data_IF_957448488532
#
_entry.id   IF_957448488532
#
_cell.length_a   1.000
_cell.length_b   1.000
_cell.length_c   1.000
_cell.angle_alpha   90.00
_cell.angle_beta   90.00
_cell.angle_gamma   90.00
#
_symmetry.space_group_name_H-M   'P 1'
#
loop_
_entity.id
_entity.type
_entity.pdbx_description
1 polymer ?
#
# COMPACT_ATOMS: atom_id res chain seq x y z
N UNK A 1 -11.83 -2.15 -21.77
CA UNK A 1 -11.58 -1.82 -20.03
C UNK A 1 -11.48 -0.51 -20.22
N UNK A 2 -12.30 0.19 -18.70
CA UNK A 2 -11.77 1.43 -18.31
C UNK A 2 -10.18 1.56 -17.53
N UNK A 3 -9.82 2.74 -17.61
CA UNK A 3 -8.22 2.76 -17.40
C UNK A 3 -8.75 3.79 -16.49
N UNK A 4 -7.69 4.40 -15.06
CA UNK A 4 -7.80 5.59 -14.96
C UNK A 4 -7.63 6.92 -15.60
N UNK A 5 -6.75 6.49 -17.22
CA UNK A 5 -6.41 7.79 -17.79
C UNK A 5 -8.14 7.94 -18.61
N UNK A 6 -8.64 7.38 -18.55
CA UNK A 6 -10.00 7.21 -19.09
C UNK A 6 -11.05 8.24 -18.42
N UNK A 7 -11.03 7.98 -17.24
CA UNK A 7 -11.60 8.63 -16.07
C UNK A 7 -11.18 9.87 -15.73
N UNK A 8 -9.91 10.07 -15.85
CA UNK A 8 -8.89 11.48 -15.88
C UNK A 8 -9.58 12.41 -17.26
N UNK A 9 -9.38 11.33 -18.37
CA UNK A 9 -10.39 12.53 -19.55
C UNK A 9 -11.42 13.20 -19.75
N UNK A 10 -12.06 12.59 -18.67
CA UNK A 10 -13.30 12.30 -18.54
C UNK A 10 -13.84 13.48 -17.62
N UNK A 11 -13.04 13.87 -16.84
CA UNK A 11 -13.32 14.87 -15.85
C UNK A 11 -13.83 15.75 -15.93
N UNK A 12 -14.91 16.70 -15.81
CA UNK A 12 -15.98 16.13 -14.76
C UNK A 12 -16.75 14.87 -15.36
N UNK A 13 -17.07 13.93 -14.68
CA UNK A 13 -17.23 13.03 -15.71
C UNK A 13 -18.80 12.75 -15.68
N UNK A 14 -19.55 13.74 -16.18
CA UNK A 14 -20.58 14.20 -16.62
C UNK A 14 -21.48 12.85 -17.68
N UNK A 15 -20.25 12.47 -17.99
CA UNK A 15 -20.74 11.44 -19.47
C UNK A 15 -21.10 10.02 -18.76
N UNK A 16 -20.37 9.87 -17.65
CA UNK A 16 -20.43 8.69 -16.95
C UNK A 16 -21.74 8.85 -16.03
N UNK A 17 -22.09 9.55 -15.73
CA UNK A 17 -23.03 9.53 -14.71
C UNK A 17 -25.02 9.02 -15.45
N UNK A 18 -25.19 7.99 -14.70
CA UNK A 18 -26.44 7.31 -14.96
C UNK A 18 -27.47 8.05 -14.67
N UNK A 19 -27.50 9.35 -14.05
CA UNK A 19 -28.69 10.02 -13.52
C UNK A 19 -28.44 11.28 -12.27
N UNK A 20 -29.10 12.28 -12.19
CA UNK A 20 -29.02 13.20 -11.58
C UNK A 20 -27.37 13.14 -10.22
N UNK A 21 -26.72 13.83 -9.64
CA UNK A 21 -25.72 14.38 -8.70
C UNK A 21 -26.40 14.44 -7.79
N UNK A 22 -28.19 14.74 -7.59
CA UNK A 22 -28.10 15.11 -6.71
C UNK A 22 -27.82 14.17 -5.29
N UNK A 23 -28.25 14.31 -4.39
CA UNK A 23 -27.86 13.90 -2.82
C UNK A 23 -26.65 12.48 -2.87
N UNK A 24 -25.31 13.09 -3.84
CA UNK A 24 -24.30 11.98 -3.77
C UNK A 24 -23.16 13.12 -2.97
N UNK A 25 -21.68 12.35 -2.56
CA UNK A 25 -20.92 13.12 -2.43
C UNK A 25 -20.11 13.02 -3.64
N UNK A 26 -19.04 13.88 -3.34
CA UNK A 26 -18.48 14.40 -4.68
C UNK A 26 -16.99 14.41 -4.34
N UNK A 27 -15.74 13.49 -4.49
CA UNK A 27 -14.69 12.86 -4.25
C UNK A 27 -13.47 12.97 -5.42
N UNK A 28 -11.86 13.00 -4.98
CA UNK A 28 -11.11 13.33 -5.96
C UNK A 28 -10.00 12.37 -5.57
N UNK A 29 -9.24 11.56 -6.04
CA UNK A 29 -8.23 11.19 -6.33
C UNK A 29 -6.97 11.75 -6.04
N UNK A 30 -6.81 11.18 -5.25
CA UNK A 30 -5.39 11.76 -4.36
C UNK A 30 -4.14 11.55 -5.44
N UNK A 31 -4.17 11.70 -6.67
CA UNK A 31 -3.71 11.69 -7.97
C UNK A 31 -2.18 11.56 -8.26
N UNK A 32 -1.86 10.62 -7.87
CA UNK A 32 -0.04 10.22 -8.29
C UNK A 32 0.38 10.66 -9.67
N UNK A 33 -0.41 11.12 -10.48
CA UNK A 33 -0.39 11.40 -11.99
C UNK A 33 -0.53 12.97 -12.35
N UNK A 34 -0.67 14.21 -11.79
CA UNK A 34 -1.17 15.18 -11.36
C UNK A 34 -2.50 15.63 -11.66
N UNK A 35 -3.26 15.08 -12.45
CA UNK A 35 -4.83 15.76 -12.22
C UNK A 35 -5.40 14.79 -11.64
N UNK A 36 -6.66 14.98 -10.89
CA UNK A 36 -7.58 14.51 -9.97
C UNK A 36 -8.83 13.82 -10.63
N UNK A 37 -9.41 12.76 -10.43
CA UNK A 37 -10.13 11.76 -10.69
C UNK A 37 -11.06 11.99 -10.08
N UNK A 38 -12.37 12.52 -10.67
CA UNK A 38 -13.71 13.43 -9.54
C UNK A 38 -14.22 12.17 -9.54
N UNK A 39 -14.93 11.85 -8.69
CA UNK A 39 -15.70 10.27 -8.24
C UNK A 39 -17.36 10.90 -7.41
N UNK A 40 -18.52 10.26 -7.94
CA UNK A 40 -19.83 10.66 -7.25
C UNK A 40 -20.01 9.20 -6.81
N UNK A 41 -20.54 9.44 -5.27
CA UNK A 41 -21.34 8.30 -5.09
C UNK A 41 -22.82 8.87 -4.38
N UNK A 42 -23.91 8.04 -4.45
CA UNK A 42 -24.79 8.32 -3.72
C UNK A 42 -24.55 7.91 -2.08
N UNK A 43 -25.36 8.83 -1.68
CA UNK A 43 -25.62 8.62 -0.05
C UNK A 43 -25.64 7.54 0.09
N UNK A 44 -26.79 6.27 -0.46
CA UNK A 44 -26.76 5.19 -0.41
C UNK A 44 -25.60 4.28 -1.12
N UNK A 45 -25.14 4.53 -2.08
CA UNK A 45 -24.01 3.78 -2.35
C UNK A 45 -22.95 4.12 -1.74
N UNK A 46 -22.91 4.90 -1.05
CA UNK A 46 -21.74 5.30 0.02
C UNK A 46 -21.61 4.27 1.19
N UNK A 47 -23.13 4.57 1.84
CA UNK A 47 -23.60 3.57 2.87
C UNK A 47 -23.34 2.30 2.80
N UNK A 48 -23.14 1.54 1.41
CA UNK A 48 -23.18 0.29 0.83
C UNK A 48 -22.10 -0.13 0.81
N UNK A 49 -21.05 0.79 0.59
CA UNK A 49 -19.36 0.70 0.81
C UNK A 49 -19.25 0.78 1.95
N UNK A 50 -19.34 1.48 3.26
CA UNK A 50 -19.02 1.79 4.56
C UNK A 50 -19.33 0.06 5.75
N UNK A 51 -20.86 -0.24 4.85
CA UNK A 51 -21.11 -2.09 5.26
C UNK A 51 -20.02 -2.96 5.05
N UNK A 52 -19.45 -2.95 3.87
CA UNK A 52 -18.50 -3.88 3.52
C UNK A 52 -17.33 -3.99 4.04
N UNK A 53 -16.70 -2.01 3.91
CA UNK A 53 -15.79 -1.86 4.56
C UNK A 53 -15.87 -2.37 6.40
N UNK A 54 -16.68 -1.84 7.01
CA UNK A 54 -16.97 -2.12 8.87
C UNK A 54 -16.81 -3.80 8.77
N UNK A 55 -17.50 -4.49 7.81
CA UNK A 55 -16.85 -6.10 7.84
C UNK A 55 -15.51 -6.00 7.73
N UNK A 56 -14.94 -5.89 6.32
CA UNK A 56 -13.60 -6.37 6.52
C UNK A 56 -12.84 -5.95 7.60
N UNK A 57 -13.15 -4.62 8.45
CA UNK A 57 -12.39 -4.37 9.63
C UNK A 57 -12.79 -5.76 10.90
N UNK A 58 -14.03 -5.85 11.22
CA UNK A 58 -14.38 -7.02 11.85
C UNK A 58 -13.66 -8.62 11.54
N UNK A 59 -13.55 -8.91 9.88
CA UNK A 59 -13.34 -9.68 9.41
C UNK A 59 -11.62 -9.70 9.54
N UNK A 60 -11.08 -8.87 9.95
CA UNK A 60 -9.34 -8.21 10.17
C UNK A 60 -9.31 -7.99 11.43
N UNK A 61 -10.04 -8.89 12.56
CA UNK A 61 -10.01 -9.16 13.75
C UNK A 61 -10.57 -7.53 14.99
N UNK A 62 -10.50 -6.27 14.12
CA UNK A 62 -11.41 -4.98 15.05
C UNK A 62 -12.53 -5.55 15.82
N UNK A 63 -12.84 -5.43 16.96
CA UNK A 63 -13.65 -5.61 17.78
C UNK A 63 -13.99 -4.76 18.74
N UNK A 64 -14.96 -4.71 19.88
CA UNK A 64 -15.37 -4.11 21.17
C UNK A 64 -14.31 -3.90 22.28
N UNK A 65 -12.96 -4.88 22.22
CA UNK A 65 -12.39 -4.76 22.77
C UNK A 65 -11.26 -3.54 22.59
N UNK A 66 -11.09 -3.17 21.17
CA UNK A 66 -9.94 -2.58 20.82
C UNK A 66 -10.31 -1.15 21.09
N UNK A 67 -9.13 -0.39 21.68
CA UNK A 67 -8.67 1.40 20.84
C UNK A 67 -8.39 1.50 19.84
N UNK A 68 -9.09 2.40 18.77
CA UNK A 68 -8.52 2.27 17.11
C UNK A 68 -7.99 3.38 16.87
N UNK A 69 -6.55 3.70 16.66
CA UNK A 69 -6.22 5.17 17.01
C UNK A 69 -6.32 4.76 14.70
N UNK A 70 -6.52 6.18 13.87
CA UNK A 70 -6.36 6.40 12.75
C UNK A 70 -5.64 7.85 12.74
N UNK A 71 -4.95 7.91 11.73
CA UNK A 71 -4.35 8.73 11.28
C UNK A 71 -4.96 9.55 10.20
N UNK A 72 -5.55 9.32 9.54
CA UNK A 72 -6.62 9.68 8.35
C UNK A 72 -7.63 10.76 8.80
N UNK A 73 -7.79 11.79 8.12
CA UNK A 73 -8.88 12.87 8.65
C UNK A 73 -9.94 12.70 7.31
N UNK A 74 -11.24 12.83 7.35
CA UNK A 74 -12.17 13.10 6.07
C UNK A 74 -11.96 14.35 5.66
N UNK A 75 -11.88 14.11 4.27
CA UNK A 75 -11.74 15.15 2.64
C UNK A 75 -12.24 14.84 1.55
N UNK A 76 -11.27 15.22 0.39
CA UNK A 76 -11.74 14.86 -0.79
C UNK A 76 -11.59 13.85 -1.00
N UNK A 77 -10.64 12.32 0.21
CA UNK A 77 -10.69 11.19 -0.13
C UNK A 77 -11.84 10.43 0.25
N UNK A 78 -12.50 9.74 -0.30
CA UNK A 78 -13.71 8.79 0.36
C UNK A 78 -13.21 7.92 1.73
N UNK A 79 -11.75 7.59 1.74
CA UNK A 79 -11.38 6.51 2.64
C UNK A 79 -11.51 6.93 4.31
N UNK A 80 -11.29 8.14 4.42
CA UNK A 80 -11.22 8.74 5.78
C UNK A 80 -13.09 8.44 5.99
N UNK A 81 -13.60 8.94 5.50
CA UNK A 81 -14.94 8.53 5.67
C UNK A 81 -15.55 7.59 5.94
N UNK A 82 -15.08 5.84 4.51
CA UNK A 82 -15.26 4.65 5.18
C UNK A 82 -14.79 4.17 6.24
N UNK A 83 -13.31 4.74 6.91
CA UNK A 83 -12.81 4.00 7.76
C UNK A 83 -13.90 4.42 8.53
N UNK A 84 -14.00 5.65 9.33
CA UNK A 84 -14.49 6.00 10.74
C UNK A 84 -16.09 5.34 10.71
N UNK A 85 -16.83 5.46 9.97
CA UNK A 85 -17.93 4.97 9.39
C UNK A 85 -18.12 3.48 9.45
N UNK A 86 -17.02 2.49 8.73
CA UNK A 86 -16.76 1.51 8.71
C UNK A 86 -16.46 0.43 10.42
N UNK A 87 -15.65 1.61 11.26
CA UNK A 87 -15.16 0.74 12.54
C UNK A 87 -16.22 1.47 13.36
N UNK A 88 -17.09 1.96 13.45
CA UNK A 88 -18.37 1.77 13.94
C UNK A 88 -19.50 0.82 13.72
N UNK A 89 -18.86 -0.21 12.82
CA UNK A 89 -19.95 -1.34 13.06
C UNK A 89 -18.84 -2.71 13.66
N UNK A 90 -17.45 -2.35 14.34
CA UNK A 90 -16.86 -3.44 14.95
C UNK A 90 -17.27 -3.06 16.77
N UNK A 91 -18.09 -2.28 17.30
CA UNK A 91 -17.98 -1.58 18.55
C UNK A 91 -16.91 -1.08 19.27
N UNK A 92 -15.59 -1.07 18.24
CA UNK A 92 -14.47 -0.01 18.67
C UNK A 92 -14.54 1.13 19.18
N UNK A 93 -13.67 1.47 20.42
CA UNK A 93 -13.37 2.95 20.71
C UNK A 93 -12.63 3.06 19.32
N UNK A 94 -13.24 4.45 18.76
CA UNK A 94 -12.88 4.63 18.07
C UNK A 94 -11.46 5.95 18.41
N UNK A 95 -10.61 6.36 17.66
CA UNK A 95 -9.24 7.35 19.00
C UNK A 95 -9.19 8.19 17.66
N UNK A 96 -9.93 9.48 16.71
CA UNK A 96 -9.64 9.98 15.32
C UNK A 96 -8.53 11.03 16.03
N UNK A 97 -7.39 10.69 15.78
CA UNK A 97 -6.04 11.57 15.85
C UNK A 97 -5.53 12.72 14.70
N UNK A 98 -5.68 12.02 13.58
CA UNK A 98 -5.45 12.47 12.32
C UNK A 98 -3.92 12.72 12.36
N UNK A 99 -3.52 13.24 10.98
CA UNK A 99 -1.60 13.23 10.90
C UNK A 99 -1.27 14.27 11.82
N UNK A 100 -0.97 14.14 12.65
CA UNK A 100 -0.20 15.24 13.65
C UNK A 100 1.52 15.18 12.99
N UNK A 101 1.86 16.88 13.23
CA UNK A 101 3.55 16.29 12.72
C UNK A 101 4.33 16.42 14.00
N UNK A 102 3.68 16.58 15.55
CA UNK A 102 3.93 16.63 16.62
C UNK A 102 3.80 14.94 17.45
N UNK A 103 4.82 14.30 17.10
CA UNK A 103 5.15 12.85 16.96
C UNK A 103 5.43 12.83 19.11
N UNK A 104 5.45 13.75 20.01
CA UNK A 104 5.38 13.40 20.88
C UNK A 104 4.15 13.94 21.46
N UNK A 105 3.04 14.37 20.96
CA UNK A 105 1.86 14.54 21.46
C UNK A 105 0.89 13.47 20.68
N UNK A 106 1.30 13.02 19.54
CA UNK A 106 0.69 11.68 18.76
C UNK A 106 0.99 10.31 19.96
N UNK A 107 2.33 10.37 20.30
CA UNK A 107 2.72 9.16 21.70
C UNK A 107 2.04 9.63 22.94
N UNK A 108 2.12 10.47 23.33
CA UNK A 108 1.02 10.72 24.56
C UNK A 108 -0.43 10.57 24.18
N UNK A 109 -1.22 10.68 23.39
CA UNK A 109 -2.58 10.33 23.05
C UNK A 109 -2.81 9.06 22.85
N UNK A 110 -1.96 8.32 21.88
CA UNK A 110 -1.79 6.69 21.52
C UNK A 110 -2.08 5.93 23.73
N UNK A 111 -0.89 6.87 24.49
CA UNK A 111 -0.63 6.06 25.77
C UNK A 111 -2.26 6.57 26.40
N UNK A 112 -2.57 7.77 26.31
CA UNK A 112 -3.23 8.34 27.02
C UNK A 112 -4.93 7.11 27.29
N UNK A 113 -5.32 7.21 25.60
CA UNK A 113 -6.34 6.47 25.31
C UNK A 113 -6.35 4.97 25.44
N UNK A 114 -4.79 4.55 25.57
CA UNK A 114 -5.28 3.12 25.99
C UNK A 114 -5.05 2.04 24.08
N UNK A 115 -4.60 3.42 23.35
CA UNK A 115 -4.70 2.55 21.62
C UNK A 115 -4.61 1.10 21.96
N UNK A 116 -4.92 0.12 21.91
CA UNK A 116 -4.28 -1.34 20.89
C UNK A 116 -4.26 -1.65 19.58
N UNK A 117 -4.92 -0.83 18.37
CA UNK A 117 -5.28 -1.17 17.36
C UNK A 117 -4.30 0.01 16.55
N UNK A 118 -3.58 0.06 15.64
CA UNK A 118 -3.32 0.94 14.27
C UNK A 118 -4.24 0.87 13.32
N UNK A 119 -5.18 1.69 12.78
CA UNK A 119 -5.58 1.67 11.22
C UNK A 119 -5.25 3.05 10.56
N UNK A 120 -4.51 2.45 9.32
CA UNK A 120 -3.00 3.42 9.22
C UNK A 120 -2.29 3.38 7.69
N UNK A 121 -1.94 3.99 7.14
CA UNK A 121 -1.23 3.74 6.13
C UNK A 121 0.36 3.24 6.66
N UNK A 122 1.17 2.07 5.97
CA UNK A 122 2.60 1.79 6.66
C UNK A 122 3.64 2.97 6.82
N UNK A 123 3.73 3.60 5.72
CA UNK A 123 4.36 4.51 5.74
C UNK A 123 4.40 5.66 6.88
N UNK A 124 2.95 6.10 7.52
CA UNK A 124 2.63 7.33 8.36
C UNK A 124 2.89 6.91 9.86
N UNK A 125 2.92 5.20 10.07
CA UNK A 125 3.84 4.65 11.32
C UNK A 125 5.39 4.83 11.42
N UNK A 126 6.01 4.73 10.64
CA UNK A 126 7.44 4.84 10.64
C UNK A 126 7.71 6.29 11.71
N UNK A 127 7.04 7.31 10.78
CA UNK A 127 8.10 8.82 11.73
C UNK A 127 7.51 8.13 13.57
N UNK A 128 6.37 7.79 13.91
CA UNK A 128 6.06 7.22 15.20
C UNK A 128 7.36 6.11 15.95
N UNK A 129 7.39 5.47 15.19
CA UNK A 129 8.53 4.48 15.55
C UNK A 129 9.72 4.88 15.97
N UNK A 130 10.16 5.70 15.21
CA UNK A 130 11.65 6.40 14.71
C UNK A 130 11.57 7.68 16.37
N UNK A 131 10.39 7.76 16.35
CA UNK A 131 10.48 8.73 17.02
C UNK A 131 10.18 7.82 18.97
N UNK A 132 9.67 7.03 19.05
CA UNK A 132 9.85 5.92 19.83
C UNK A 132 11.27 5.21 20.07
N UNK A 133 11.76 5.09 18.92
CA UNK A 133 13.34 4.76 19.32
C UNK A 133 14.46 5.83 19.50
N UNK A 134 14.39 6.84 19.09
CA UNK A 134 15.67 8.09 19.26
C UNK A 134 14.92 8.45 20.75
N UNK A 135 13.87 8.45 21.55
CA UNK A 135 13.52 8.95 23.20
C UNK A 135 13.87 8.27 23.78
N UNK A 136 14.01 6.79 23.81
CA UNK A 136 13.79 5.64 24.30
C UNK A 136 12.56 5.10 25.12
N UNK A 137 11.94 5.64 24.56
CA UNK A 137 10.01 5.49 24.72
C UNK A 137 9.89 4.02 24.24
N UNK A 138 8.52 3.35 25.04
CA UNK A 138 8.36 2.52 24.87
C UNK A 138 6.33 2.63 24.59
N UNK A 139 5.79 2.18 23.34
CA UNK A 139 4.57 1.68 23.11
C UNK A 139 3.89 0.01 23.19
N UNK A 140 2.97 0.51 23.62
CA UNK A 140 2.56 -1.15 23.01
C UNK A 140 1.49 -1.49 22.23
N UNK A 141 1.37 -1.79 20.41
CA UNK A 141 0.40 -1.45 19.63
C UNK A 141 0.19 -3.42 19.77
N UNK A 142 -1.17 -3.50 19.72
CA UNK A 142 -1.42 -5.48 19.59
C UNK A 142 -1.84 -5.78 18.44
N UNK A 143 -2.17 -4.99 17.60
CA UNK A 143 -2.70 -4.80 15.84
C UNK A 143 -2.35 -3.88 14.83
N UNK A 144 -1.90 -3.87 13.71
CA UNK A 144 -1.76 -2.86 12.88
C UNK A 144 -2.98 -3.18 11.43
N UNK A 145 -3.49 -2.64 11.69
CA UNK A 145 -4.85 -2.91 10.15
C UNK A 145 -4.28 -1.81 9.46
N UNK A 146 -3.86 -2.07 8.15
CA UNK A 146 -3.52 -1.15 7.13
C UNK A 146 -4.19 -1.44 5.73
N UNK A 147 -4.05 -0.29 4.89
CA UNK A 147 -4.39 -0.01 3.69
C UNK A 147 -3.94 1.13 2.61
N UNK A 148 -4.11 0.85 1.63
CA UNK A 148 -3.89 2.64 0.80
C UNK A 148 -2.14 2.20 0.22
N UNK A 149 -1.41 1.36 1.11
CA UNK A 149 0.79 0.70 0.69
C UNK A 149 -0.22 -0.66 0.76
N UNK A 150 1.09 -1.29 0.27
CA UNK A 150 1.59 -2.29 0.64
C UNK A 150 3.16 -2.70 1.70
N UNK A 151 2.65 -3.03 2.71
CA UNK A 151 3.42 -3.45 3.80
C UNK A 151 4.58 -4.16 3.62
N UNK A 152 5.39 -4.16 3.07
CA UNK A 152 6.55 -4.88 3.12
C UNK A 152 7.10 -5.37 4.32
N UNK A 153 7.69 -6.98 3.84
CA UNK A 153 8.30 -7.61 5.07
C UNK A 153 9.50 -6.70 5.94
N UNK A 154 10.08 -6.01 5.22
CA UNK A 154 11.20 -5.25 6.14
C UNK A 154 10.71 -3.78 6.94
N UNK A 155 9.17 -3.35 6.59
CA UNK A 155 8.43 -1.92 7.25
C UNK A 155 8.08 -3.07 8.38
N UNK A 156 7.14 -4.23 8.22
CA UNK A 156 6.58 -4.66 8.59
C UNK A 156 7.40 -5.10 10.60
N UNK A 157 9.03 -5.98 9.87
CA UNK A 157 9.98 -6.03 10.80
C UNK A 157 10.09 -5.07 11.56
N UNK A 158 10.33 -4.28 10.75
CA UNK A 158 11.09 -2.86 11.77
C UNK A 158 9.60 -2.09 12.57
N UNK A 159 8.46 -2.00 12.70
CA UNK A 159 7.43 -2.22 13.44
C UNK A 159 7.44 -3.34 14.61
N UNK A 160 7.44 -3.85 13.71
CA UNK A 160 7.60 -5.16 15.32
C UNK A 160 8.67 -4.90 16.01
N UNK A 161 9.44 -4.76 15.91
CA UNK A 161 10.73 -4.41 16.85
C UNK A 161 10.13 -3.27 17.55
N UNK A 162 10.21 -2.35 17.24
CA UNK A 162 9.75 -1.39 17.76
C UNK A 162 8.40 -0.75 18.84
N UNK A 163 7.08 -1.42 18.10
CA UNK A 163 6.06 -1.60 19.05
C UNK A 163 5.07 -2.69 19.16
N UNK A 164 6.18 -3.87 19.12
CA UNK A 164 6.03 -4.83 19.80
C UNK A 164 4.29 -5.63 18.78
N UNK A 165 4.36 -5.65 17.86
CA UNK A 165 2.65 -5.74 17.11
C UNK A 165 2.77 -6.88 16.88
N UNK A 166 1.42 -7.81 17.40
CA UNK A 166 1.17 -9.59 17.10
C UNK A 166 1.04 -9.80 15.85
N UNK A 167 0.01 -8.52 15.32
CA UNK A 167 -0.95 -9.05 14.07
C UNK A 167 -0.50 -7.86 12.96
N UNK A 168 -0.66 -8.11 11.91
CA UNK A 168 -0.84 -7.21 10.85
C UNK A 168 -1.73 -8.02 10.37
N UNK A 169 -2.79 -6.81 9.62
CA UNK A 169 -3.71 -7.20 8.67
C UNK A 169 -4.01 -6.34 7.90
N UNK A 170 -4.73 -6.35 6.82
CA UNK A 170 -4.66 -5.39 5.22
C UNK A 170 -6.17 -5.32 5.13
N UNK A 171 -6.89 -4.25 4.34
CA UNK A 171 -8.41 -3.91 4.19
C UNK A 171 -7.57 -3.54 2.51
N UNK A 172 -8.54 -3.76 1.87
CA UNK A 172 -8.13 -3.49 0.18
C UNK A 172 -9.20 -3.06 0.19
N UNK A 173 -8.89 -1.48 -0.74
CA UNK A 173 -9.70 -0.64 -1.31
C UNK A 173 -8.86 0.25 -2.23
N UNK A 174 -10.06 0.30 -3.42
CA UNK A 174 -9.66 1.84 -4.13
C UNK A 174 -10.23 2.87 -4.60
N UNK A 175 -10.14 4.31 -4.54
CA UNK A 175 -10.87 5.32 -4.30
C UNK A 175 -11.63 4.94 -5.56
N UNK A 176 -11.51 4.28 -7.01
CA UNK A 176 -12.09 4.63 -7.62
C UNK A 176 -13.46 3.07 -8.03
N UNK A 177 -13.00 2.56 -7.10
CA UNK A 177 -14.14 1.00 -7.00
C UNK A 177 -14.44 1.04 -5.86
N UNK A 178 -14.64 1.26 -4.67
CA UNK A 178 -14.69 1.58 -3.23
C UNK A 178 -14.20 -0.04 -2.70
N UNK A 179 -14.35 -0.48 -1.59
CA UNK A 179 -14.00 -1.35 -0.75
C UNK A 179 -13.57 -2.87 -1.67
N UNK A 180 -12.69 -4.01 -1.77
CA UNK A 180 -12.55 -4.14 -2.46
C UNK A 180 -12.74 -6.16 -1.49
N UNK A 181 -11.83 -5.85 -0.32
CA UNK A 181 -11.15 -7.43 -0.37
C UNK A 181 -10.65 -7.35 1.67
N UNK A 182 -10.56 -8.23 2.02
CA UNK A 182 -10.30 -8.04 3.54
C UNK A 182 -9.63 -9.24 3.83
N UNK A 183 -8.03 -8.94 5.06
CA UNK A 183 -7.47 -10.41 5.00
C UNK A 183 -7.90 -10.91 6.75
N UNK A 184 -7.88 -12.46 6.55
CA UNK A 184 -8.34 -12.82 7.72
C UNK A 184 -6.88 -13.36 8.66
N UNK A 185 -6.93 -14.08 9.33
CA UNK A 185 -5.87 -14.87 10.64
C UNK A 185 -5.21 -16.04 9.11
N UNK A 186 -5.48 -16.35 8.77
CA UNK A 186 -5.23 -17.30 7.80
C UNK A 186 -4.27 -16.71 6.28
N UNK A 187 -4.58 -15.36 6.22
CA UNK A 187 -4.50 -14.88 5.00
C UNK A 187 -2.53 -14.39 4.76
N UNK A 188 -2.05 -15.48 4.21
CA UNK A 188 -0.33 -14.73 3.56
C UNK A 188 -0.89 -13.03 3.52
N UNK A 189 0.98 -12.94 3.83
CA UNK A 189 1.08 -11.86 3.13
C UNK A 189 0.74 -11.09 1.64
N UNK A 190 -0.33 -9.95 1.59
CA UNK A 190 -1.04 -10.12 -0.02
C UNK A 190 -2.12 -10.42 -0.15
N UNK A 191 -2.48 -11.45 0.32
CA UNK A 191 -3.41 -12.43 0.13
C UNK A 191 -5.01 -11.63 0.97
N UNK A 192 -6.14 -11.77 0.05
CA UNK A 192 -7.15 -11.02 0.41
C UNK A 192 -8.46 -11.99 -0.03
N UNK A 193 -9.60 -12.07 0.67
CA UNK A 193 -10.58 -12.43 0.71
C UNK A 193 -11.15 -11.32 -0.12
N UNK A 194 -12.30 -11.59 -1.21
CA UNK A 194 -12.80 -10.69 -2.29
C UNK A 194 -14.60 -10.50 -1.39
N UNK A 195 -15.03 -9.16 -1.19
CA UNK A 195 -16.31 -8.86 -0.79
C UNK A 195 -17.06 -8.98 -2.54
N UNK A 196 -17.01 -10.16 -2.50
CA UNK A 196 -17.89 -10.90 -3.97
C UNK A 196 -19.28 -10.56 -4.27
N UNK A 197 -19.81 -10.04 -3.34
CA UNK A 197 -21.09 -9.48 -3.05
C UNK A 197 -21.20 -7.88 -3.98
N UNK A 198 -20.13 -7.11 -4.02
CA UNK A 198 -19.95 -5.81 -3.93
C UNK A 198 -19.13 -6.14 -5.15
N UNK A 199 -17.91 -6.75 -5.79
CA UNK A 199 -17.14 -6.96 -6.58
C UNK A 199 -17.05 -7.96 -7.75
N UNK A 200 -16.93 -7.94 -8.79
CA UNK A 200 -16.04 -8.87 -9.53
C UNK A 200 -14.77 -8.73 -9.99
N UNK A 201 -14.04 -9.41 -9.90
CA UNK A 201 -13.03 -9.52 -9.60
C UNK A 201 -12.36 -10.53 -10.83
N UNK A 202 -11.18 -9.88 -11.97
CA UNK A 202 -11.02 -10.80 -12.90
C UNK A 202 -9.42 -10.70 -12.87
N UNK A 203 -8.45 -11.56 -13.41
CA UNK A 203 -7.03 -11.21 -13.29
C UNK A 203 -6.53 -11.64 -14.49
N UNK A 204 -6.43 -10.84 -15.30
CA UNK A 204 -5.70 -10.36 -17.34
C UNK A 204 -4.83 -11.01 -17.58
N UNK A 205 -4.19 -11.39 -18.68
CA UNK A 205 -3.03 -11.90 -18.92
C UNK A 205 -3.19 -10.37 -19.66
N UNK A 206 -1.84 -10.21 -20.50
CA UNK A 206 -1.59 -8.90 -20.96
C UNK A 206 -2.46 -8.88 -22.52
N UNK A 207 -3.01 -10.30 -22.83
CA UNK A 207 -3.88 -10.36 -24.28
C UNK A 207 -5.70 -10.11 -23.46
N UNK A 208 -5.51 -9.52 -22.27
CA UNK A 208 -6.62 -9.21 -22.03
C UNK A 208 -7.81 -10.43 -21.65
N UNK A 209 -6.77 -11.70 -21.40
CA UNK A 209 -7.85 -13.26 -21.13
C UNK A 209 -7.58 -13.61 -19.58
N UNK A 210 -8.38 -13.97 -19.16
CA UNK A 210 -8.42 -14.57 -18.12
C UNK A 210 -7.22 -15.50 -17.47
N UNK A 211 -6.52 -15.68 -16.55
CA UNK A 211 -5.32 -16.28 -15.98
C UNK A 211 -5.91 -17.47 -15.36
N UNK A 212 -5.13 -18.81 -15.36
CA UNK A 212 -5.33 -19.12 -14.54
C UNK A 212 -5.27 -19.21 -13.52
N UNK A 213 -5.08 -20.11 -12.12
CA UNK A 213 -5.26 -19.88 -10.82
C UNK A 213 -3.65 -20.30 -10.74
N UNK A 214 -3.52 -19.28 -9.67
CA UNK A 214 -1.83 -19.30 -9.44
C UNK A 214 -0.92 -18.36 -10.45
N UNK A 215 -1.56 -17.87 -11.62
CA UNK A 215 -0.50 -17.05 -12.25
C UNK A 215 -1.31 -15.79 -11.74
N UNK A 216 0.15 -14.70 -12.54
CA UNK A 216 0.03 -13.71 -12.28
C UNK A 216 -0.72 -12.84 -13.47
N UNK A 217 -1.91 -11.68 -13.34
CA UNK A 217 -1.92 -11.39 -14.67
C UNK A 217 -2.37 -9.86 -13.92
N UNK A 218 -3.06 -8.69 -14.51
CA UNK A 218 -3.64 -7.15 -14.02
C UNK A 218 -4.75 -7.45 -13.29
N UNK A 219 -5.01 -7.04 -12.34
CA UNK A 219 -6.51 -7.04 -11.53
C UNK A 219 -7.35 -5.70 -12.40
N UNK A 220 -8.36 -6.48 -12.88
CA UNK A 220 -9.47 -5.86 -13.42
C UNK A 220 -10.80 -6.07 -12.10
N UNK A 221 -11.51 -5.33 -12.23
CA UNK A 221 -12.51 -4.96 -10.89
C UNK A 221 -13.78 -4.08 -11.86
N UNK A 222 -15.03 -5.21 -11.29
CA UNK A 222 -16.22 -4.40 -11.58
C UNK A 222 -17.40 -4.56 -10.37
N UNK A 223 -17.39 -2.83 -10.15
CA UNK A 223 -18.67 -2.57 -9.01
C UNK A 223 -19.69 -2.90 -9.21
N UNK A 224 -20.15 -3.84 -8.20
CA UNK A 224 -21.99 -4.48 -8.92
C UNK A 224 -22.99 -3.60 -8.11
N UNK A 225 -22.49 -2.57 -7.31
CA UNK A 225 -23.75 -2.23 -6.34
C UNK A 225 -23.67 -0.04 -6.47
N UNK A 226 -22.73 0.12 -7.08
CA UNK A 226 -22.49 1.48 -7.56
C UNK A 226 -23.52 1.92 -9.32
N UNK A 227 -24.11 2.38 -8.91
CA UNK A 227 -25.12 2.88 -9.62
C UNK A 227 -25.20 4.40 -10.58
N UNK A 228 -24.77 5.20 -9.80
CA UNK A 228 -24.86 6.57 -10.53
C UNK A 228 -23.72 6.51 -11.27
N UNK A 229 -22.24 6.50 -10.85
CA UNK A 229 -20.98 5.89 -11.94
C UNK A 229 -21.11 4.90 -11.50
N UNK A 230 -21.26 4.27 -12.62
CA UNK A 230 -21.03 2.39 -12.67
C UNK A 230 -19.39 2.09 -13.07
N UNK A 231 -18.74 1.83 -12.22
CA UNK A 231 -17.36 1.06 -12.69
C UNK A 231 -17.45 -0.62 -13.16
N UNK A 232 -17.26 -0.45 -14.55
CA UNK A 232 -17.20 -1.90 -15.41
C UNK A 232 -15.92 -1.96 -15.78
N UNK A 233 -15.26 -3.25 -15.31
CA UNK A 233 -13.83 -3.98 -15.92
C UNK A 233 -13.09 -2.84 -15.75
N UNK A 234 -12.73 -2.22 -14.72
CA UNK A 234 -11.80 -1.70 -14.42
C UNK A 234 -10.41 -1.55 -14.44
N UNK A 235 -9.31 -1.24 -14.72
CA UNK A 235 -8.01 -1.58 -14.87
C UNK A 235 -7.36 -0.70 -13.51
N UNK A 236 -6.92 -1.54 -12.53
CA UNK A 236 -6.48 -1.24 -10.95
C UNK A 236 -5.03 -0.98 -11.35
N UNK A 237 -4.68 -0.98 -12.73
CA UNK A 237 -3.00 -1.48 -12.53
C UNK A 237 -2.31 -2.36 -11.57
N UNK A 238 -2.63 -3.07 -10.42
CA UNK A 238 -2.69 -3.97 -9.47
C UNK A 238 -2.56 -4.91 -10.35
N UNK A 239 -1.13 -5.84 -10.24
CA UNK A 239 -0.90 -7.16 -10.32
C UNK A 239 -1.41 -8.06 -9.42
N UNK A 240 -1.81 -9.57 -9.99
CA UNK A 240 -2.65 -9.85 -8.82
C UNK A 240 -2.87 -11.29 -9.29
N UNK A 241 -2.74 -12.64 -8.28
CA UNK A 241 -2.96 -14.22 -9.00
C UNK A 241 -4.13 -14.26 -8.24
N UNK A 242 -4.90 -15.42 -8.77
CA UNK A 242 -6.57 -16.12 -8.14
C UNK A 242 -5.59 -17.35 -7.09
N UNK A 243 -6.54 -17.28 -6.39
CA UNK A 243 -6.06 -18.56 -5.18
C UNK A 243 -7.07 -19.55 -5.25
N UNK A 244 -6.75 -20.57 -5.80
CA UNK A 244 -7.84 -21.92 -5.17
C UNK A 244 -7.88 -22.69 -4.63
N UNK A 245 -7.43 -22.30 -3.18
CA UNK A 245 -7.28 -22.97 -2.12
C UNK A 245 -8.89 -22.45 -0.87
N UNK A 246 -9.29 -23.43 -0.36
CA UNK A 246 -10.26 -22.89 0.39
C UNK A 246 -9.37 -22.71 1.58
N UNK A 247 -9.87 -21.55 2.22
CA UNK A 247 -9.02 -20.97 3.85
C UNK A 247 -9.87 -21.40 4.89
N UNK A 248 -8.86 -21.67 5.59
CA UNK A 248 -9.39 -22.22 6.87
C UNK A 248 -10.28 -21.60 8.12
N UNK A 249 -10.09 -20.43 7.91
CA UNK A 249 -11.11 -19.55 8.47
C UNK A 249 -12.88 -19.66 8.18
N UNK A 250 -13.12 -20.82 6.94
CA UNK A 250 -14.38 -21.09 6.67
C UNK A 250 -15.39 -20.28 5.70
N UNK A 251 -14.23 -19.34 5.36
CA UNK A 251 -15.15 -18.76 4.46
C UNK A 251 -14.87 -18.79 2.74
N UNK A 252 -16.00 -18.80 2.22
CA UNK A 252 -15.59 -19.21 0.63
C UNK A 252 -15.70 -17.78 -0.09
N UNK A 253 -15.61 -16.89 0.20
CA UNK A 253 -15.14 -15.78 -0.77
C UNK A 253 -13.82 -16.01 -1.48
N UNK A 254 -14.17 -15.94 -2.92
CA UNK A 254 -12.75 -15.73 -3.67
C UNK A 254 -11.84 -14.78 -3.23
N UNK A 255 -10.72 -15.54 -3.08
CA UNK A 255 -8.99 -15.25 -3.29
C UNK A 255 -8.35 -14.53 -4.59
N UNK A 256 -7.47 -13.49 -3.94
CA UNK A 256 -6.51 -13.31 -4.51
C UNK A 256 -5.09 -12.76 -3.86
N UNK A 257 -4.27 -12.65 -4.59
CA UNK A 257 -2.93 -12.35 -3.86
C UNK A 257 -2.19 -11.14 -4.96
N UNK A 258 -2.11 -10.04 -3.99
CA UNK A 258 -1.37 -8.81 -4.31
C UNK A 258 -0.09 -9.13 -4.78
N UNK A 259 0.45 -9.06 -5.83
CA UNK A 259 1.85 -9.43 -6.63
C UNK A 259 2.45 -7.30 -5.97
N UNK A 260 2.45 -6.46 -6.93
CA UNK A 260 2.64 -5.30 -6.82
C UNK A 260 1.75 -4.53 -8.19
N UNK A 261 2.72 -3.57 -8.42
CA UNK A 261 1.81 -2.21 -9.47
C UNK A 261 2.61 -2.87 -10.94
N UNK A 262 1.82 -2.61 -11.66
CA UNK A 262 2.26 -2.79 -13.21
C UNK A 262 3.47 -1.21 -13.40
N UNK A 263 3.15 -0.28 -13.13
CA UNK A 263 3.88 0.95 -12.99
C UNK A 263 5.46 0.73 -11.96
N UNK A 264 5.03 0.24 -11.14
CA UNK A 264 6.28 0.26 -10.23
C UNK A 264 7.65 -1.00 -10.66
N UNK A 265 6.99 -1.47 -11.99
CA UNK A 265 7.83 -2.96 -12.55
C UNK A 265 8.92 -2.33 -13.10
N UNK A 266 10.39 -2.47 -12.99
CA UNK A 266 11.54 -1.89 -13.66
C UNK A 266 11.62 -3.11 -14.52
N UNK A 267 11.90 -1.88 -15.70
CA UNK A 267 12.17 -3.38 -16.88
C UNK A 267 13.75 -2.48 -17.29
N UNK A 268 14.81 -4.18 -17.41
CA UNK A 268 16.13 -3.38 -17.66
C UNK A 268 17.00 -4.49 -18.58
N UNK A 269 17.06 -4.46 -19.34
CA UNK A 269 18.01 -5.45 -20.54
C UNK A 269 16.84 -6.79 -20.43
N UNK A 270 15.73 -6.28 -20.77
CA UNK A 270 15.02 -7.44 -21.07
C UNK A 270 14.19 -8.46 -19.88
N UNK A 271 14.56 -8.02 -18.74
CA UNK A 271 13.76 -8.15 -17.59
C UNK A 271 12.78 -7.48 -16.81
N UNK A 272 12.26 -7.87 -16.04
CA UNK A 272 11.41 -7.43 -15.29
C UNK A 272 11.68 -7.74 -13.36
N UNK A 273 11.83 -6.44 -13.00
CA UNK A 273 12.63 -6.46 -11.23
C UNK A 273 11.36 -5.86 -10.55
N UNK A 274 10.57 -6.60 -9.79
CA UNK A 274 10.07 -6.25 -8.94
C UNK A 274 10.34 -5.51 -7.83
N UNK A 275 9.74 -4.19 -7.06
CA UNK A 275 9.86 -3.47 -5.77
C UNK A 275 10.38 -4.23 -4.39
N UNK A 276 9.65 -5.47 -4.28
CA UNK A 276 9.97 -6.78 -3.36
C UNK A 276 11.31 -6.79 -3.18
N UNK A 277 11.80 -7.00 -4.22
CA UNK A 277 13.45 -7.59 -4.24
C UNK A 277 14.06 -6.68 -3.39
N UNK A 278 13.65 -5.61 -3.46
CA UNK A 278 14.75 -4.06 -2.69
C UNK A 278 14.16 -4.05 -1.08
N UNK A 279 12.74 -4.49 -0.82
CA UNK A 279 12.43 -4.40 0.34
C UNK A 279 12.95 -5.62 1.19
N UNK A 280 12.65 -6.65 0.66
CA UNK A 280 13.45 -8.04 1.01
C UNK A 280 15.11 -8.00 1.44
N UNK A 281 15.68 -7.25 0.46
CA UNK A 281 16.95 -6.86 0.70
C UNK A 281 17.46 -6.50 1.96
N UNK A 282 16.72 -4.87 2.50
CA UNK A 282 16.51 -4.59 3.75
C UNK A 282 16.01 -5.16 4.97
N UNK A 283 15.00 -6.43 4.51
CA UNK A 283 14.83 -7.22 5.87
C UNK A 283 15.76 -7.58 6.88
N UNK A 284 14.86 -7.07 7.95
CA UNK A 284 15.55 -7.43 9.73
C UNK A 284 17.38 -6.74 9.53
N UNK A 285 17.34 -5.60 8.99
CA UNK A 285 18.55 -4.90 9.36
C UNK A 285 17.68 -3.72 10.21
N UNK A 286 18.36 -3.42 11.51
CA UNK A 286 17.34 -2.72 12.38
C UNK A 286 17.53 -1.46 12.31
N UNK A 287 18.38 -0.69 11.71
CA UNK A 287 19.40 0.47 11.02
C UNK A 287 18.42 0.64 10.29
N UNK A 288 17.45 0.15 9.85
CA UNK A 288 17.01 0.64 8.48
C UNK A 288 15.55 0.70 8.89
N UNK A 289 14.33 1.49 8.50
CA UNK A 289 13.02 1.32 9.18
C UNK A 289 12.56 0.40 7.58
N UNK A 290 13.32 -0.21 6.74
CA UNK A 290 12.31 -0.85 5.87
C UNK A 290 12.15 -0.27 4.23
N UNK A 291 11.84 1.53 4.21
CA UNK A 291 11.63 2.00 3.13
C UNK A 291 12.60 2.28 2.08
N UNK A 292 12.49 2.32 0.81
CA UNK A 292 13.56 2.46 -0.15
C UNK A 292 12.52 2.98 -0.97
N UNK A 293 13.31 4.08 -1.78
CA UNK A 293 13.25 4.46 -3.36
C UNK A 293 14.04 4.37 -4.14
N UNK A 294 13.90 3.90 -5.42
CA UNK A 294 14.59 3.59 -7.21
C UNK A 294 15.08 5.09 -7.52
N UNK A 295 15.88 5.15 -8.08
CA UNK A 295 16.11 5.72 -9.14
C UNK A 295 16.52 5.72 -10.31
N UNK A 296 15.96 5.42 -11.82
CA UNK A 296 16.56 4.77 -12.93
C UNK A 296 16.92 5.85 -14.13
N UNK A 297 17.93 5.94 -13.88
CA UNK A 297 18.69 6.87 -15.39
C UNK A 297 19.48 6.04 -16.14
N UNK A 298 20.13 6.97 -17.21
CA UNK A 298 20.76 6.55 -18.51
C UNK A 298 22.30 7.51 -18.01
N UNK A 299 23.80 6.12 -17.87
CA UNK A 299 25.20 6.87 -17.95
C UNK A 299 25.40 6.53 -18.97
N UNK A 300 25.87 6.89 -20.15
CA UNK A 300 26.74 6.56 -21.08
C UNK A 300 26.71 5.51 -22.05
N UNK A 301 24.65 5.64 -22.31
CA UNK A 301 23.53 4.89 -22.99
C UNK A 301 23.73 3.28 -22.01
N UNK A 302 23.87 3.11 -21.11
CA UNK A 302 23.68 1.76 -20.05
C UNK A 302 22.42 2.28 -19.12
N UNK A 303 21.86 1.55 -18.67
CA UNK A 303 20.55 1.86 -17.69
C UNK A 303 21.81 1.77 -16.61
N UNK A 304 21.32 2.89 -15.61
CA UNK A 304 22.13 2.78 -13.84
C UNK A 304 20.66 2.87 -12.87
N UNK A 305 21.27 2.21 -12.25
CA UNK A 305 19.62 1.99 -10.59
C UNK A 305 20.18 2.54 -9.25
N UNK A 306 20.12 3.22 -8.88
CA UNK A 306 20.36 3.91 -7.55
C UNK A 306 18.85 3.95 -6.80
N UNK A 307 19.85 2.58 -5.73
CA UNK A 307 18.60 2.20 -4.72
C UNK A 307 19.17 3.01 -3.34
N UNK A 308 18.45 3.79 -2.48
CA UNK A 308 18.21 4.77 -1.56
C UNK A 308 17.50 4.08 -0.19
N UNK A 309 18.01 3.65 0.93
CA UNK A 309 17.23 3.22 1.75
C UNK A 309 17.18 3.98 3.32
N UNK A 310 15.87 3.98 3.65
CA UNK A 310 15.52 5.07 4.79
C UNK A 310 16.53 4.44 6.04
N UNK A 311 17.39 5.07 6.37
CA UNK A 311 17.58 5.15 8.22
C UNK A 311 16.58 5.05 8.97
N UNK A 312 16.46 4.36 10.10
CA UNK A 312 15.79 4.58 11.58
C UNK A 312 16.21 5.75 12.24
N UNK A 313 17.15 6.58 11.59
CA UNK A 313 17.67 7.96 12.06
C UNK A 313 18.38 8.07 13.61
N UNK A 314 19.24 6.57 13.57
CA UNK A 314 20.83 6.87 14.01
C UNK A 314 21.61 7.45 13.38
N UNK A 315 22.84 7.84 13.86
CA UNK A 315 23.87 8.29 12.83
C UNK A 315 24.47 7.09 12.87
N UNK A 316 24.92 6.53 11.83
CA UNK A 316 25.26 5.47 11.32
C UNK A 316 27.07 5.74 11.67
N UNK A 317 27.90 4.89 12.14
CA UNK A 317 29.24 4.90 11.66
C UNK A 317 29.56 4.99 10.25
N UNK A 318 30.79 5.34 10.00
CA UNK A 318 30.90 4.92 8.28
C UNK A 318 31.50 3.60 8.44
N UNK A 319 31.37 2.95 8.75
CA UNK A 319 32.39 1.37 8.87
C UNK A 319 30.82 0.47 9.25
N UNK A 320 29.96 1.10 9.93
CA UNK A 320 28.66 0.64 9.70
C UNK A 320 27.91 0.56 8.57
N UNK A 321 27.90 2.01 8.20
CA UNK A 321 26.95 2.41 6.72
C UNK A 321 27.67 1.10 5.26
N UNK A 322 29.21 1.44 5.35
CA UNK A 322 29.66 0.54 4.72
C UNK A 322 29.45 -0.73 4.74
N UNK A 323 29.28 -1.46 5.66
CA UNK A 323 28.99 -2.89 5.70
C UNK A 323 27.71 -3.19 5.78
N UNK A 324 26.26 -2.04 5.82
CA UNK A 324 25.63 -2.58 5.50
C UNK A 324 25.37 -2.28 3.99
N UNK A 325 25.39 -1.52 3.49
CA UNK A 325 25.20 -0.73 1.94
C UNK A 325 25.86 -2.61 1.26
N UNK A 326 27.45 -3.48 1.53
CA UNK A 326 27.65 -3.93 1.01
C UNK A 326 26.73 -5.57 1.10
N UNK A 327 25.93 -5.83 2.54
CA UNK A 327 25.10 -6.74 2.83
C UNK A 327 23.51 -6.39 2.05
N UNK A 328 23.33 -5.44 1.38
CA UNK A 328 22.25 -5.40 1.13
C UNK A 328 22.56 -5.16 -0.84
N UNK A 329 23.81 -4.43 -0.81
CA UNK A 329 24.19 -4.84 -2.31
C UNK A 329 24.20 -6.18 -2.46
N UNK A 330 25.11 -7.31 -2.21
CA UNK A 330 25.10 -8.64 -1.94
C UNK A 330 23.44 -9.31 -2.42
N UNK A 331 22.80 -9.06 -0.97
CA UNK A 331 21.33 -9.68 -1.00
C UNK A 331 20.31 -9.32 -1.92
N UNK A 332 20.60 -8.05 -2.90
CA UNK A 332 19.81 -7.80 -4.56
C UNK A 332 20.02 -8.36 -5.24
N UNK A 333 21.99 -8.69 -4.83
CA UNK A 333 22.41 -8.95 -6.51
C UNK A 333 21.86 -10.66 -6.72
N UNK A 334 22.22 -11.47 -5.18
CA UNK A 334 21.29 -12.64 -5.03
C UNK A 334 20.40 -12.69 -5.09
N UNK A 335 19.47 -12.24 -5.23
CA UNK A 335 17.88 -12.39 -5.40
C UNK A 335 17.63 -12.10 -7.06
N UNK A 336 17.92 -11.86 -7.22
CA UNK A 336 17.95 -11.27 -8.94
C UNK A 336 19.70 -11.47 -9.89
N UNK A 337 20.11 -12.89 -9.95
CA UNK A 337 20.77 -13.28 -10.57
C UNK A 337 21.24 -12.74 -12.57
N UNK A 338 19.92 -12.53 -12.88
CA UNK A 338 19.98 -11.80 -14.26
C UNK A 338 20.70 -10.09 -13.79
N UNK A 339 20.30 -9.82 -12.88
CA UNK A 339 20.64 -8.39 -12.61
C UNK A 339 22.59 -8.93 -12.34
N UNK A 340 22.66 -9.20 -11.83
CA UNK A 340 24.26 -9.90 -11.63
C UNK A 340 24.92 -10.57 -12.97
N UNK A 341 24.31 -10.59 -13.75
CA UNK A 341 24.92 -10.91 -14.83
C UNK A 341 24.90 -9.92 -15.83
N UNK A 342 24.04 -9.01 -15.68
CA UNK A 342 23.92 -7.71 -16.45
C UNK A 342 25.00 -7.26 -16.25
N UNK A 343 25.32 -6.38 -14.65
CA UNK A 343 26.49 -5.77 -14.10
C UNK A 343 27.79 -6.24 -15.20
N UNK A 344 27.90 -7.62 -14.38
CA UNK A 344 29.28 -8.34 -14.86
C UNK A 344 29.54 -8.52 -16.65
N UNK A 345 28.66 -8.47 -17.10
CA UNK A 345 28.54 -8.37 -18.62
C UNK A 345 28.61 -6.27 -18.78
N UNK A 346 28.88 -5.93 -18.40
CA UNK A 346 28.58 -4.55 -18.42
C UNK A 346 27.66 -3.50 -19.25
N UNK A 347 26.58 -4.66 -19.37
CA UNK A 347 25.56 -3.99 -20.06
C UNK A 347 24.38 -3.19 -19.49
N UNK A 348 24.71 -3.14 -18.29
CA UNK A 348 24.34 -2.22 -17.12
C UNK A 348 25.43 -1.35 -16.65
N UNK A 349 25.06 -0.32 -15.74
CA UNK A 349 25.97 0.39 -14.94
C UNK A 349 25.55 -0.39 -13.21
N UNK A 350 27.39 -0.55 -12.61
CA UNK A 350 26.73 -1.08 -11.26
C UNK A 350 25.86 -0.80 -10.66
N UNK A 351 25.10 -1.30 -9.84
CA UNK A 351 24.51 -1.31 -8.64
C UNK A 351 24.61 0.21 -7.42
N UNK A 352 24.31 1.22 -7.82
CA UNK A 352 24.48 1.71 -7.05
C UNK A 352 23.50 1.73 -5.26
N UNK A 353 23.83 1.81 -4.35
CA UNK A 353 23.27 1.68 -2.79
C UNK A 353 23.91 2.59 -1.71
N UNK A 354 22.71 3.75 -1.52
CA UNK A 354 22.58 4.22 -0.36
C UNK A 354 21.83 4.48 0.53
N UNK A 355 22.48 4.62 1.91
CA UNK A 355 21.54 5.14 2.97
C UNK A 355 21.48 6.58 3.31
N UNK A 356 19.84 6.74 3.68
CA UNK A 356 19.32 8.26 3.55
C UNK A 356 18.42 8.69 4.54
N UNK A 357 18.27 9.66 5.06
CA UNK A 357 17.51 10.11 5.71
C UNK A 357 15.64 10.52 5.08
N UNK A 358 15.06 10.37 5.28
CA UNK A 358 13.24 10.51 4.86
C UNK A 358 13.32 11.64 4.32
N UNK A 359 14.09 12.73 4.50
CA UNK A 359 14.09 13.97 4.04
C UNK A 359 14.86 14.19 2.19
N UNK A 360 15.91 13.31 2.45
CA UNK A 360 16.22 13.00 0.70
C UNK A 360 15.52 12.03 0.08
N UNK A 361 14.37 11.87 0.09
CA UNK A 361 13.20 11.13 -0.71
C UNK A 361 11.94 11.41 -0.95
N UNK A 362 11.75 11.39 -2.42
CA UNK A 362 10.56 11.82 -3.03
C UNK A 362 9.67 11.43 -2.77
N UNK A 363 8.95 12.31 -2.11
CA UNK A 363 7.56 11.87 -1.72
C UNK A 363 6.24 12.70 -2.78
N UNK A 364 5.34 11.99 -2.89
CA UNK A 364 4.27 12.61 -3.69
C UNK A 364 2.93 13.22 -2.87
N UNK A 365 3.02 14.37 -3.46
CA UNK A 365 2.54 15.82 -2.74
C UNK A 365 0.75 15.29 -2.46
N UNK A 366 0.03 14.86 -3.45
CA UNK A 366 -1.25 14.53 -3.35
C UNK A 366 -1.67 13.23 -3.13
N UNK A 367 -0.29 12.33 -2.53
CA UNK A 367 -0.75 11.55 -1.69
C UNK A 367 0.07 11.12 -0.47
N UNK A 368 1.09 11.80 0.44
CA UNK A 368 1.72 11.79 1.01
C UNK A 368 2.62 10.28 1.00
N UNK A 369 2.62 10.10 -0.35
CA UNK A 369 3.60 8.84 0.00
C UNK A 369 5.17 9.12 -0.66
N UNK A 370 5.56 8.08 -0.31
CA UNK A 370 7.06 7.63 -0.91
C UNK A 370 7.05 7.49 -2.48
N UNK A 371 7.74 8.16 -3.06
CA UNK A 371 7.77 7.70 -4.85
C UNK A 371 8.58 6.59 -5.17
N UNK A 372 8.05 5.06 -4.77
CA UNK A 372 9.02 4.50 -5.01
C UNK A 372 10.04 3.89 -6.33
N UNK A 373 10.08 4.55 -7.63
CA UNK A 373 10.17 4.26 -8.55
C UNK A 373 10.20 5.87 -9.34
N UNK A 374 11.42 5.96 -9.45
CA UNK A 374 11.49 7.52 -9.96
C UNK A 374 12.20 6.74 -11.35
N UNK A 375 11.47 6.53 -12.81
CA UNK A 375 12.28 6.48 -14.21
C UNK A 375 12.39 7.28 -14.66
N UNK A 376 14.14 7.94 -15.13
CA UNK A 376 14.28 9.48 -15.80
C UNK A 376 15.30 8.67 -16.96
N UNK A 377 14.50 7.76 -17.50
CA UNK A 377 15.30 7.15 -18.83
C UNK A 377 14.96 7.47 -19.99
N UNK A 378 13.87 8.74 -19.87
CA UNK A 378 12.70 9.27 -20.99
C UNK A 378 13.61 10.04 -21.61
#
# INVERSE_FOLDING_TARGET
MISSKDIIKTTPPIHMLTGSPRNSYVFTSGGTTGEPKIIYLTSDELKENIFFHGKGYAMAGINEDDAVATFGVPGFLTSEFTVYLGLERTGCKIVPIGISSDLERLFNYIKMFNVTTLLVMPSDVIPLAQYIEKSNKTLSINQIVYGGEKMYSSTKNYLESILGVKSFKSVFQSMDVGTIGFQCDYCEPGMYHIHDQLQYTEVLNEKGQPTQDGNIGELVITNLKRKLMPIIRYQTNDLAMKIDTLCPCGRTNPKIKLVGRKGEIIKLGGEQIFPQIFAQACSHLEELTGEFQLLITKHQNRDKIQVSFEVSGKNLDEKIEEHLISIIRNRILNFTPKLKQMIQLQVIEPLEVSLVGREKMKISESSGKIVRVIDKRK
#
